data_IF_749031042642
#
_entry.id   IF_749031042642
#
_cell.length_a   1.000
_cell.length_b   1.000
_cell.length_c   1.000
_cell.angle_alpha   90.00
_cell.angle_beta   90.00
_cell.angle_gamma   90.00
#
_symmetry.space_group_name_H-M   'P 1'
#
loop_
_entity.id
_entity.type
_entity.pdbx_description
1 polymer ?
#
# COMPACT_ATOMS: atom_id res chain seq x y z
N UNK A 1 15.96 -24.04 10.22
CA UNK A 1 15.09 -23.11 10.84
C UNK A 1 13.64 -23.04 9.95
N UNK A 2 12.52 -23.52 10.12
CA UNK A 2 11.56 -23.34 9.14
C UNK A 2 10.91 -21.98 9.03
N UNK A 3 10.75 -20.75 8.56
CA UNK A 3 10.25 -19.83 8.32
C UNK A 3 9.12 -19.52 8.78
N UNK A 4 8.13 -20.52 8.39
CA UNK A 4 6.69 -20.40 8.88
C UNK A 4 6.34 -20.76 10.10
N UNK A 5 7.50 -21.71 10.75
CA UNK A 5 7.56 -22.19 12.47
C UNK A 5 7.55 -20.76 12.96
N UNK A 6 8.52 -20.31 12.69
CA UNK A 6 8.86 -18.76 13.23
C UNK A 6 7.61 -17.61 12.97
N UNK A 7 7.28 -17.55 11.81
CA UNK A 7 6.20 -16.80 11.64
C UNK A 7 4.87 -17.45 12.38
N UNK A 8 4.59 -18.42 12.32
CA UNK A 8 3.34 -18.78 13.11
C UNK A 8 3.59 -18.53 14.63
N UNK A 9 4.76 -18.97 15.22
CA UNK A 9 4.85 -18.22 16.73
C UNK A 9 5.06 -17.17 17.13
N UNK A 10 5.33 -16.25 16.13
CA UNK A 10 5.52 -14.79 16.14
C UNK A 10 3.84 -14.23 16.16
N UNK A 11 3.22 -14.41 14.94
CA UNK A 11 1.87 -14.44 15.21
C UNK A 11 1.14 -14.88 16.47
N UNK A 12 0.72 -16.22 16.75
CA UNK A 12 0.36 -16.74 18.03
C UNK A 12 0.77 -15.64 19.19
N UNK A 13 1.68 -15.64 19.04
CA UNK A 13 2.06 -14.66 20.33
C UNK A 13 2.13 -12.76 20.56
N UNK A 14 2.19 -12.09 18.88
CA UNK A 14 1.83 -11.11 19.14
C UNK A 14 0.37 -10.74 18.11
N UNK A 15 0.03 -11.56 18.02
CA UNK A 15 -1.60 -11.69 16.92
C UNK A 15 -1.16 -10.90 15.60
N UNK A 16 -2.77 -10.79 15.26
CA UNK A 16 -2.43 -9.85 13.85
C UNK A 16 -2.10 -8.07 13.98
N UNK A 17 -1.20 -7.75 13.95
CA UNK A 17 -0.95 -6.30 14.39
C UNK A 17 -0.93 -5.41 13.03
N UNK A 18 -2.09 -5.45 12.59
CA UNK A 18 -2.34 -4.74 11.38
C UNK A 18 -2.10 -3.60 11.31
N UNK A 19 0.08 -3.91 10.68
CA UNK A 19 0.84 -3.19 10.13
C UNK A 19 0.64 -2.24 8.70
N UNK A 20 -0.74 -2.41 8.47
CA UNK A 20 -0.97 -1.71 7.29
C UNK A 20 -1.22 0.05 7.44
N UNK A 21 -0.54 0.74 6.89
CA UNK A 21 -0.88 2.26 7.46
C UNK A 21 -1.35 2.83 6.30
N UNK A 22 -2.63 3.76 6.69
CA UNK A 22 -3.19 4.56 5.85
C UNK A 22 -3.16 5.78 5.82
N UNK A 23 -2.77 6.67 5.33
CA UNK A 23 -2.54 8.23 5.69
C UNK A 23 -4.11 8.65 5.57
N UNK A 24 -4.52 9.10 7.04
CA UNK A 24 -5.32 9.63 7.54
C UNK A 24 -4.82 11.30 7.73
N UNK A 25 -5.76 11.75 7.15
CA UNK A 25 -5.72 13.52 6.71
C UNK A 25 -5.88 14.15 7.30
N UNK A 26 -6.60 13.88 8.64
CA UNK A 26 -7.08 14.56 9.80
C UNK A 26 -5.96 14.39 10.85
N UNK A 27 -5.10 13.27 10.90
CA UNK A 27 -3.96 13.62 12.08
C UNK A 27 -2.89 13.77 11.19
N UNK A 28 -2.57 14.36 9.91
CA UNK A 28 -1.82 14.62 8.98
C UNK A 28 -0.46 13.32 9.58
N UNK A 29 -1.00 11.70 9.45
CA UNK A 29 0.38 10.71 10.12
C UNK A 29 -0.63 9.48 9.25
N UNK A 30 -0.03 8.55 9.09
CA UNK A 30 0.00 7.05 8.98
C UNK A 30 -0.71 6.68 10.11
N UNK A 31 -2.00 6.08 10.01
CA UNK A 31 -2.50 5.30 11.19
C UNK A 31 -2.25 3.78 10.95
N UNK A 32 -1.81 3.22 11.46
CA UNK A 32 -1.62 1.73 11.77
C UNK A 32 -2.98 0.57 12.65
N UNK A 33 -3.35 0.36 11.95
CA UNK A 33 -4.42 -0.57 12.58
C UNK A 33 -4.28 -1.84 13.08
N UNK A 34 -3.87 -1.23 14.38
CA UNK A 34 -3.56 -2.09 15.77
C UNK A 34 -4.84 -3.04 16.08
N UNK A 35 -5.31 -4.52 15.71
CA UNK A 35 -5.77 -5.42 16.30
C UNK A 35 -5.60 -5.17 17.70
N UNK A 36 -6.50 -5.00 18.62
CA UNK A 36 -6.50 -5.07 20.36
C UNK A 36 -5.55 -5.63 21.05
N UNK A 37 -4.25 -5.45 21.06
CA UNK A 37 -4.29 -6.08 22.30
C UNK A 37 -3.72 -5.52 23.67
N UNK A 38 -3.54 -3.88 23.57
CA UNK A 38 -2.79 -2.91 24.58
C UNK A 38 -3.61 -1.73 23.78
N UNK A 39 -5.23 -1.15 24.83
CA UNK A 39 -5.40 -0.54 25.55
C UNK A 39 -6.22 0.76 24.17
N UNK A 40 -7.34 -0.05 23.62
CA UNK A 40 -8.79 1.31 22.85
C UNK A 40 -9.72 0.08 22.58
N UNK A 41 -10.61 -0.09 23.34
CA UNK A 41 -12.16 -0.85 23.14
C UNK A 41 -12.43 -0.20 22.35
N UNK A 42 -12.44 1.02 21.62
CA UNK A 42 -13.68 1.83 20.93
C UNK A 42 -13.00 2.15 19.04
N UNK A 43 -11.52 1.84 18.85
CA UNK A 43 -11.42 1.86 18.00
C UNK A 43 -11.83 0.90 17.15
N UNK A 44 -12.34 0.74 15.96
CA UNK A 44 -13.09 -0.07 15.34
C UNK A 44 -12.08 -0.86 14.55
N UNK A 45 -11.86 -2.31 14.23
CA UNK A 45 -11.22 -3.06 13.74
C UNK A 45 -11.11 -2.75 12.14
N UNK A 46 -10.53 -1.54 12.00
CA UNK A 46 -10.80 -1.01 10.39
C UNK A 46 -9.27 -2.00 9.46
N UNK A 47 -9.50 -3.10 9.03
CA UNK A 47 -9.66 -3.40 8.17
C UNK A 47 -9.33 -2.44 6.97
N UNK A 48 -8.69 -2.61 6.04
CA UNK A 48 -8.79 -1.41 4.50
C UNK A 48 -10.18 -1.90 4.06
N UNK A 49 -11.18 -1.10 4.02
CA UNK A 49 -12.65 -1.70 3.93
C UNK A 49 -13.06 -1.07 2.17
N UNK A 50 -12.18 -0.71 1.52
CA UNK A 50 -12.52 0.35 0.28
C UNK A 50 -11.24 -0.54 -0.43
N UNK A 51 -11.72 -0.43 -1.73
CA UNK A 51 -10.42 -0.91 -2.87
C UNK A 51 -9.51 0.25 -2.97
N UNK A 52 -9.96 1.21 -2.80
CA UNK A 52 -8.89 2.86 -2.51
C UNK A 52 -7.98 3.04 -1.43
N UNK A 53 -8.41 2.15 -0.55
CA UNK A 53 -7.53 1.70 1.03
C UNK A 53 -6.44 0.98 0.60
N UNK A 54 -7.45 -0.36 0.30
CA UNK A 54 -6.34 -1.47 -0.51
C UNK A 54 -5.28 -1.07 -1.74
N UNK A 55 -5.62 -0.41 -2.31
CA UNK A 55 -4.92 0.30 -3.57
C UNK A 55 -4.01 1.45 -3.01
N UNK A 56 -4.23 2.04 -1.56
CA UNK A 56 -3.05 3.06 -1.32
C UNK A 56 -2.01 2.31 -0.47
N UNK A 57 -2.98 1.37 0.18
CA UNK A 57 -1.90 0.15 0.97
C UNK A 57 -0.26 -0.38 -0.40
N UNK A 58 -0.66 -0.87 -1.49
CA UNK A 58 -0.21 -1.59 -2.44
C UNK A 58 0.84 -0.17 -2.84
N UNK A 59 0.08 0.94 -3.17
CA UNK A 59 1.63 2.06 -3.68
C UNK A 59 2.30 1.97 -2.61
N UNK A 60 2.00 1.66 -0.86
CA UNK A 60 2.91 2.52 -0.50
C UNK A 60 4.03 1.66 -0.15
N UNK A 61 3.31 -0.11 -0.42
CA UNK A 61 4.70 -1.12 -0.21
C UNK A 61 5.28 -1.05 -1.79
N UNK A 62 5.03 -0.40 -2.51
CA UNK A 62 5.84 0.10 -4.26
C UNK A 62 6.88 1.08 -3.69
N UNK A 63 6.15 2.19 -2.96
CA UNK A 63 6.93 3.31 -2.52
C UNK A 63 8.06 3.06 -1.41
N UNK A 64 8.15 2.04 -1.00
CA UNK A 64 8.89 2.01 0.37
C UNK A 64 10.24 0.75 -0.53
N UNK A 65 10.11 0.74 -1.60
CA UNK A 65 11.71 0.05 -2.11
C UNK A 65 12.61 0.96 -2.26
N UNK A 66 13.67 0.83 -1.28
CA UNK A 66 15.20 1.29 -0.95
C UNK A 66 15.00 3.05 -0.85
N UNK A 67 14.24 3.04 0.19
CA UNK A 67 13.44 4.49 1.08
C UNK A 67 13.14 4.05 2.55
N UNK A 68 13.17 4.52 3.29
CA UNK A 68 12.43 4.64 4.59
C UNK A 68 11.32 5.32 4.85
N UNK A 69 10.50 4.41 5.65
CA UNK A 69 9.14 4.77 6.13
C UNK A 69 8.56 6.12 5.88
N UNK A 70 9.43 7.04 6.39
CA UNK A 70 8.99 8.65 6.49
C UNK A 70 9.16 9.25 5.75
N UNK A 71 9.59 8.74 4.21
CA UNK A 71 9.88 9.50 3.39
C UNK A 71 8.32 8.88 2.34
N UNK A 72 8.26 7.81 2.84
CA UNK A 72 6.51 6.98 1.97
C UNK A 72 5.66 7.76 2.36
N UNK A 73 5.15 8.36 3.92
CA UNK A 73 4.43 9.07 4.56
C UNK A 73 4.68 10.29 3.96
N UNK A 74 5.27 10.95 3.94
CA UNK A 74 5.44 12.17 2.96
C UNK A 74 4.85 11.66 1.45
N UNK A 75 5.06 10.98 0.31
CA UNK A 75 4.70 10.87 -0.64
C UNK A 75 2.72 10.72 -0.76
N UNK A 76 2.71 9.73 0.42
CA UNK A 76 1.31 8.88 0.33
C UNK A 76 0.60 10.26 1.05
N UNK A 77 1.22 10.90 2.12
CA UNK A 77 0.55 12.47 2.23
C UNK A 77 0.19 13.48 1.06
N UNK A 78 1.39 13.50 0.41
CA UNK A 78 1.51 14.14 -0.89
C UNK A 78 0.43 13.98 -2.11
N UNK A 79 -0.06 12.93 -1.92
CA UNK A 79 -1.02 12.13 -2.89
C UNK A 79 -2.20 12.25 -2.80
N UNK A 80 -2.61 11.74 -1.23
CA UNK A 80 -3.79 12.41 -0.90
C UNK A 80 -4.20 13.49 -0.78
N UNK A 81 -3.43 14.32 -0.45
CA UNK A 81 -3.95 16.26 -0.75
C UNK A 81 -3.94 16.28 -1.61
N UNK A 82 -3.40 15.93 -2.92
CA UNK A 82 -3.29 16.31 -4.32
C UNK A 82 -4.66 15.68 -4.43
N UNK A 83 -4.45 14.64 -4.44
CA UNK A 83 -6.11 13.44 -5.25
C UNK A 83 -7.51 14.49 -4.90
N UNK A 84 -7.52 14.83 -3.38
CA UNK A 84 -8.84 15.42 -2.74
C UNK A 84 -9.16 16.95 -3.44
N UNK A 85 -7.97 17.92 -4.05
CA UNK A 85 -7.52 19.11 -4.38
C UNK A 85 -7.99 18.73 -6.02
N UNK A 86 -8.35 17.46 -6.46
CA UNK A 86 -8.51 16.84 -8.01
C UNK A 86 -10.42 16.18 -7.94
N UNK A 87 -10.43 16.51 -6.88
CA UNK A 87 -12.08 15.59 -6.49
C UNK A 87 -12.29 13.97 -6.23
N UNK A 88 -11.24 13.80 -6.25
CA UNK A 88 -10.92 12.73 -6.28
C UNK A 88 -11.41 12.04 -4.54
N UNK A 89 -12.13 11.39 -4.28
CA UNK A 89 -12.44 10.87 -2.75
C UNK A 89 -10.90 10.28 -2.25
N UNK A 90 -10.24 9.67 -2.52
CA UNK A 90 -9.05 8.93 -2.32
C UNK A 90 -7.95 8.58 -3.40
N UNK A 91 -6.65 8.52 -2.91
CA UNK A 91 -5.57 8.07 -3.87
C UNK A 91 -6.22 6.53 -4.37
N UNK A 92 -6.29 6.30 -5.92
CA UNK A 92 -7.18 5.35 -6.62
C UNK A 92 -6.64 5.05 -8.13
N UNK A 93 -6.29 3.64 -8.63
CA UNK A 93 -5.37 3.32 -10.09
C UNK A 93 -5.93 4.76 -10.78
N UNK A 94 -6.75 5.44 -11.17
CA UNK A 94 -7.80 6.38 -12.44
C UNK A 94 -6.91 7.57 -11.49
N UNK A 95 -6.86 8.48 -10.54
CA UNK A 95 -5.97 9.51 -9.90
C UNK A 95 -4.59 9.19 -10.79
N UNK A 96 -3.65 7.77 -10.22
CA UNK A 96 -2.06 7.66 -10.44
C UNK A 96 -2.19 7.99 -11.83
N UNK A 97 -3.15 7.29 -12.81
CA UNK A 97 -3.11 7.12 -14.58
C UNK A 97 -3.25 8.70 -15.14
N UNK A 98 -4.36 9.62 -14.49
CA UNK A 98 -4.38 10.85 -15.04
C UNK A 98 -3.64 12.15 -14.09
N UNK A 99 -2.93 11.39 -13.33
CA UNK A 99 -2.05 12.65 -12.49
C UNK A 99 -0.21 12.81 -13.15
N UNK A 100 -0.49 14.42 -13.78
CA UNK A 100 0.50 14.81 -14.31
C UNK A 100 1.94 14.85 -13.84
N UNK A 101 1.41 15.12 -12.28
CA UNK A 101 2.31 16.05 -11.00
C UNK A 101 2.80 14.58 -10.29
N UNK A 102 2.68 13.28 -10.52
CA UNK A 102 2.93 12.02 -9.88
C UNK A 102 4.59 11.98 -9.25
N UNK A 103 5.29 12.25 -10.23
CA UNK A 103 6.84 12.28 -9.85
C UNK A 103 6.71 12.61 -8.69
N UNK A 104 6.09 14.16 -8.66
CA UNK A 104 6.91 15.52 -7.86
C UNK A 104 6.27 15.37 -6.44
N UNK A 105 5.03 14.38 -6.62
CA UNK A 105 4.17 14.46 -5.36
C UNK A 105 5.23 13.12 -4.49
N UNK A 106 5.49 12.26 -5.29
CA UNK A 106 6.62 10.87 -4.71
C UNK A 106 7.78 11.53 -4.57
N UNK A 107 8.44 12.55 -4.88
CA UNK A 107 9.38 12.47 -4.76
C UNK A 107 10.41 12.22 -3.48
N UNK A 108 9.23 12.87 -2.03
CA UNK A 108 10.64 12.16 -0.84
C UNK A 108 10.91 11.10 -0.95
N UNK A 109 10.12 9.61 -1.28
CA UNK A 109 9.61 8.29 -1.86
C UNK A 109 11.53 8.66 -2.37
N UNK A 110 12.30 8.98 -3.15
CA UNK A 110 13.28 8.82 -3.79
C UNK A 110 12.94 7.82 -4.89
N UNK A 111 14.15 8.02 -6.22
CA UNK A 111 13.59 6.97 -7.35
C UNK A 111 12.61 7.53 -8.19
N UNK A 112 11.62 8.38 -7.35
CA UNK A 112 10.91 8.97 -7.90
C UNK A 112 10.10 8.48 -9.79
N UNK A 113 11.59 8.38 -10.70
CA UNK A 113 10.83 8.13 -12.20
C UNK A 113 10.79 6.80 -12.17
N UNK A 114 11.80 5.93 -11.59
CA UNK A 114 11.22 4.57 -11.47
C UNK A 114 9.76 3.88 -10.82
N UNK A 115 9.80 4.96 -9.94
CA UNK A 115 8.51 4.54 -8.65
C UNK A 115 7.13 4.66 -9.43
N UNK A 116 7.07 6.31 -10.19
CA UNK A 116 5.81 6.85 -11.08
C UNK A 116 5.62 6.11 -12.07
N UNK A 117 6.68 5.14 -12.72
CA UNK A 117 6.24 3.67 -14.07
C UNK A 117 5.87 3.00 -13.34
N UNK A 118 6.34 2.79 -12.38
CA UNK A 118 5.69 1.42 -11.23
C UNK A 118 4.41 1.38 -11.11
N UNK A 119 4.19 2.64 -10.64
CA UNK A 119 2.32 2.68 -9.57
C UNK A 119 1.81 2.79 -10.90
N UNK A 120 2.04 4.04 -12.24
CA UNK A 120 1.26 3.75 -13.45
C UNK A 120 0.68 2.17 -14.14
N UNK A 121 2.15 1.49 -13.90
CA UNK A 121 1.87 -0.13 -14.64
C UNK A 121 1.01 -0.61 -13.48
N UNK A 122 1.03 -0.80 -12.25
CA UNK A 122 0.75 -1.38 -11.40
C UNK A 122 -1.29 -0.96 -11.35
N UNK A 123 -1.23 0.28 -11.58
CA UNK A 123 -2.52 1.02 -11.98
C UNK A 123 -3.34 0.11 -12.86
N UNK A 124 -2.46 0.38 -14.04
CA UNK A 124 -3.45 -0.54 -15.26
C UNK A 124 -3.79 -1.70 -15.24
N UNK A 125 -2.22 -2.46 -14.07
CA UNK A 125 -2.90 -4.24 -14.04
C UNK A 125 -4.32 -3.97 -13.02
N UNK A 126 -4.09 -3.56 -12.04
CA UNK A 126 -5.43 -3.13 -11.27
C UNK A 126 -6.27 -2.91 -11.71
N UNK A 127 -6.83 -1.76 -12.48
CA UNK A 127 -7.99 -1.53 -13.38
C UNK A 127 -8.48 -2.66 -14.27
N UNK A 128 -7.68 -3.57 -15.25
CA UNK A 128 -7.74 -5.01 -15.83
C UNK A 128 -8.08 -6.21 -15.01
N UNK A 129 -8.06 -6.20 -14.14
CA UNK A 129 -8.47 -6.97 -13.51
C UNK A 129 -9.01 -6.86 -11.94
N UNK A 130 -10.30 -8.28 -11.75
CA UNK A 130 -10.75 -8.07 -10.39
C UNK A 130 -9.83 -9.26 -9.33
N UNK A 131 -8.90 -8.24 -8.67
CA UNK A 131 -7.96 -8.90 -7.96
C UNK A 131 -8.54 -10.49 -7.40
N UNK A 132 -10.04 -9.68 -6.84
CA UNK A 132 -10.53 -10.89 -5.55
C UNK A 132 -10.21 -12.20 -6.18
N UNK A 133 -11.00 -11.96 -7.50
CA UNK A 133 -11.13 -13.47 -8.20
C UNK A 133 -9.78 -14.22 -8.52
N UNK A 134 -8.79 -13.72 -8.36
CA UNK A 134 -7.72 -14.37 -8.87
C UNK A 134 -6.73 -15.46 -7.68
N UNK A 135 -6.63 -16.84 -7.75
CA UNK A 135 -6.01 -17.36 -6.76
C UNK A 135 -4.29 -16.80 -5.72
N UNK A 136 -3.97 -16.53 -5.14
CA UNK A 136 -2.99 -15.82 -4.21
C UNK A 136 -2.06 -16.27 -5.58
N UNK A 137 -1.91 -17.38 -5.70
CA UNK A 137 -0.62 -18.15 -6.01
C UNK A 137 -0.29 -17.35 -7.82
N UNK A 138 -1.55 -17.11 -8.47
CA UNK A 138 -1.66 -16.89 -10.10
C UNK A 138 -1.45 -15.68 -9.56
N UNK A 139 -1.94 -14.84 -8.89
CA UNK A 139 -1.74 -13.39 -8.50
C UNK A 139 -0.36 -12.87 -8.25
N UNK A 140 0.54 -13.67 -7.30
CA UNK A 140 1.89 -13.60 -7.12
C UNK A 140 2.33 -13.73 -8.30
N UNK A 141 2.38 -14.80 -9.08
CA UNK A 141 3.07 -14.52 -10.57
C UNK A 141 2.78 -13.64 -11.40
N UNK A 142 1.66 -12.86 -11.74
CA UNK A 142 0.87 -11.81 -12.48
C UNK A 142 1.75 -10.66 -12.39
N UNK A 143 1.85 -10.27 -10.34
CA UNK A 143 2.68 -9.67 -9.89
C UNK A 143 4.13 -9.18 -10.12
N UNK A 144 4.84 -10.32 -10.51
CA UNK A 144 5.97 -10.61 -10.40
C UNK A 144 6.63 -10.49 -11.98
N UNK A 145 5.37 -10.32 -12.95
CA UNK A 145 5.79 -10.26 -14.21
C UNK A 145 5.46 -8.82 -14.29
N UNK A 146 5.36 -8.03 -13.72
CA UNK A 146 4.70 -6.43 -13.66
C UNK A 146 6.38 -5.80 -13.57
N UNK A 147 6.90 -5.20 -14.47
CA UNK A 147 8.12 -4.81 -14.62
C UNK A 147 8.45 -3.68 -13.54
N UNK A 148 9.38 -4.03 -12.46
CA UNK A 148 10.15 -3.33 -11.19
C UNK A 148 9.23 -4.02 -10.34
N UNK A 149 8.18 -4.37 -10.70
CA UNK A 149 7.35 -5.59 -8.92
C UNK A 149 8.51 -7.11 -8.99
N UNK A 150 9.25 -6.72 -7.74
CA UNK A 150 9.81 -7.96 -7.70
C UNK A 150 9.02 -8.80 -6.62
N UNK A 151 9.99 -10.33 -5.98
CA UNK A 151 9.18 -10.91 -5.30
C UNK A 151 8.63 -10.53 -3.96
N UNK A 152 9.83 -9.40 -3.22
CA UNK A 152 9.12 -9.24 -1.74
C UNK A 152 7.92 -8.35 -1.90
N UNK A 153 8.04 -6.93 -2.93
CA UNK A 153 7.20 -6.18 -3.45
C UNK A 153 5.72 -7.08 -3.61
N UNK A 154 5.49 -7.51 -3.91
CA UNK A 154 4.42 -8.70 -4.47
C UNK A 154 3.82 -9.69 -3.38
N UNK A 155 4.99 -9.78 -2.78
CA UNK A 155 4.93 -10.35 -1.24
C UNK A 155 4.06 -9.47 -0.26
N UNK A 156 4.40 -8.36 -0.36
CA UNK A 156 3.97 -7.31 0.61
C UNK A 156 2.81 -6.94 0.71
N UNK A 157 2.75 -6.83 -1.45
CA UNK A 157 0.94 -6.48 -1.68
C UNK A 157 -0.25 -7.63 -1.51
N UNK A 158 0.60 -8.96 -1.29
CA UNK A 158 -0.97 -10.31 -1.04
C UNK A 158 -0.64 -10.45 0.27
N UNK A 159 -0.02 -9.86 1.07
CA UNK A 159 -0.13 -10.32 2.91
C UNK A 159 -1.78 -9.39 3.33
#
# INVERSE_FOLDING_TARGET
MNPKKIYNRLYDYFGPQGWWPIFDTTSNKCKYHTIGHLSEPELPSRRPTSDSQKFEICAGAILTQNTAWKNVEGALRNLKTFSHSQEYENVSPKFILSCKNLKHLIQPAGYYNQKAKKLRIFSEFWMNNDLSKIPLTALRLRLTALWGIGPETADSILL
#
